data_IF_107900001142
#
_entry.id   IF_107900001142
#
_cell.length_a   1.000
_cell.length_b   1.000
_cell.length_c   1.000
_cell.angle_alpha   90.00
_cell.angle_beta   90.00
_cell.angle_gamma   90.00
#
_symmetry.space_group_name_H-M   'P 1'
#
loop_
_entity.id
_entity.type
_entity.pdbx_description
1 polymer ?
#
# COMPACT_ATOMS: atom_id res chain seq x y z
N UNK A 1 -10.73 -6.64 -14.08
CA UNK A 1 -11.19 -5.37 -13.25
C UNK A 1 -10.06 -4.78 -12.84
N UNK A 2 -10.19 -2.90 -13.23
CA UNK A 2 -9.21 -2.58 -13.37
C UNK A 2 -9.81 -1.56 -11.74
N UNK A 3 -8.85 -1.79 -10.73
CA UNK A 3 -8.99 -0.86 -9.28
C UNK A 3 -9.14 0.41 -9.70
N UNK A 4 -9.95 1.15 -9.17
CA UNK A 4 -10.29 2.26 -9.59
C UNK A 4 -9.32 2.94 -8.18
N UNK A 5 -8.37 3.88 -7.94
CA UNK A 5 -7.74 4.74 -6.98
C UNK A 5 -8.79 5.31 -6.38
N UNK A 6 -8.78 5.10 -5.22
CA UNK A 6 -10.27 5.62 -3.85
C UNK A 6 -9.64 6.79 -3.38
N UNK A 7 -9.55 8.04 -3.41
CA UNK A 7 -8.35 9.12 -2.76
C UNK A 7 -8.43 9.39 -1.35
N UNK A 8 -10.03 9.35 -1.00
CA UNK A 8 -10.69 9.40 0.59
C UNK A 8 -9.59 8.07 1.23
N UNK A 9 -10.04 6.69 0.91
CA UNK A 9 -9.57 5.88 1.51
C UNK A 9 -7.98 5.46 1.30
N UNK A 10 -7.49 5.84 0.04
CA UNK A 10 -6.14 6.13 0.70
C UNK A 10 -5.41 7.14 1.60
N UNK A 11 -6.28 8.57 1.36
CA UNK A 11 -6.08 9.24 2.44
C UNK A 11 -5.78 8.96 3.88
N UNK A 12 -7.37 8.16 3.85
CA UNK A 12 -7.45 7.59 5.28
C UNK A 12 -6.53 6.60 6.08
N UNK A 13 -5.91 5.35 4.96
CA UNK A 13 -4.74 5.07 5.24
C UNK A 13 -3.74 5.27 5.62
N UNK A 14 -3.22 6.29 5.09
CA UNK A 14 -1.79 7.32 5.14
C UNK A 14 -1.98 7.35 6.37
N UNK A 15 -2.95 8.19 7.19
CA UNK A 15 -2.81 8.86 8.58
C UNK A 15 -3.12 7.89 9.42
N UNK A 16 -3.91 6.33 9.20
CA UNK A 16 -3.50 5.10 10.07
C UNK A 16 -2.26 4.88 10.40
N UNK A 17 -1.23 4.64 9.22
CA UNK A 17 0.21 4.33 9.04
C UNK A 17 0.96 5.43 9.84
N UNK A 18 0.46 6.62 9.50
CA UNK A 18 1.66 7.47 9.76
C UNK A 18 1.43 7.36 11.74
N UNK A 19 0.37 7.03 12.25
CA UNK A 19 -0.08 6.97 13.54
C UNK A 19 0.80 5.45 14.29
N UNK A 20 0.46 4.55 13.02
CA UNK A 20 1.39 2.99 13.03
C UNK A 20 2.65 2.92 13.78
N UNK A 21 3.17 2.56 14.85
CA UNK A 21 4.38 1.81 15.18
C UNK A 21 4.98 1.44 13.07
N UNK A 22 6.32 1.43 13.13
CA UNK A 22 6.93 1.05 11.78
C UNK A 22 6.67 -0.46 11.87
N UNK A 23 7.01 -1.42 13.00
CA UNK A 23 6.87 -2.90 12.95
C UNK A 23 5.44 -3.07 12.07
N UNK A 24 4.45 -2.44 12.73
CA UNK A 24 2.87 -2.80 12.61
C UNK A 24 2.32 -2.74 11.34
N UNK A 25 3.37 -1.84 10.71
CA UNK A 25 2.60 -0.75 9.19
C UNK A 25 2.01 -2.18 8.21
N UNK A 26 3.17 -3.30 7.99
CA UNK A 26 2.91 -4.35 7.23
C UNK A 26 1.25 -5.00 7.61
N UNK A 27 1.06 -5.24 9.06
CA UNK A 27 -0.21 -5.87 9.47
C UNK A 27 -1.11 -5.29 9.19
N UNK A 28 -1.07 -3.57 9.28
CA UNK A 28 -2.42 -2.75 8.83
C UNK A 28 -2.51 -2.54 7.56
N UNK A 29 -1.33 -2.72 6.55
CA UNK A 29 -1.31 -2.98 4.99
C UNK A 29 -2.49 -4.12 4.71
N UNK A 30 -1.65 -5.45 4.84
CA UNK A 30 -2.25 -6.38 5.30
C UNK A 30 -3.73 -6.75 5.47
N UNK A 31 -4.24 -6.23 6.86
CA UNK A 31 -5.53 -5.91 6.55
C UNK A 31 -6.42 -5.21 6.23
N UNK A 32 -5.97 -4.25 5.37
CA UNK A 32 -6.54 -3.03 4.37
C UNK A 32 -6.50 -3.83 3.06
N UNK A 33 -5.90 -4.77 2.66
CA UNK A 33 -5.92 -5.53 1.37
C UNK A 33 -6.60 -6.52 1.55
N UNK A 34 -7.19 -7.59 2.65
CA UNK A 34 -7.96 -8.01 3.14
C UNK A 34 -9.21 -7.28 2.72
N UNK A 35 -9.55 -6.22 4.00
CA UNK A 35 -11.41 -5.83 3.91
C UNK A 35 -11.51 -5.46 2.55
N UNK A 36 -10.84 -4.77 1.97
CA UNK A 36 -10.81 -3.97 0.39
C UNK A 36 -10.74 -5.37 -0.64
N UNK A 37 -10.29 -5.84 -0.33
CA UNK A 37 -10.44 -6.93 -1.89
C UNK A 37 -8.66 -6.39 -2.79
N UNK A 38 -7.83 -5.99 -2.38
CA UNK A 38 -6.38 -5.77 -2.78
C UNK A 38 -6.03 -6.76 -3.18
N UNK A 39 -4.62 -6.54 -3.42
CA UNK A 39 -3.24 -7.75 -3.86
C UNK A 39 -2.47 -7.63 -3.30
N UNK A 40 -1.56 -8.95 -3.19
CA UNK A 40 -0.06 -8.99 -2.21
C UNK A 40 0.57 -9.70 -3.12
N UNK A 41 1.97 -9.54 -2.88
CA UNK A 41 2.88 -10.43 -3.88
C UNK A 41 4.03 -10.64 -2.25
N UNK A 42 3.58 -11.78 -1.21
CA UNK A 42 4.71 -11.74 -0.18
C UNK A 42 5.07 -13.20 0.40
N UNK A 43 6.52 -13.40 0.81
CA UNK A 43 6.64 -14.65 1.02
C UNK A 43 5.72 -15.35 1.90
N UNK A 44 5.91 -16.64 1.93
CA UNK A 44 5.07 -17.72 2.42
C UNK A 44 5.56 -17.47 4.15
N UNK A 45 4.49 -17.73 5.28
CA UNK A 45 5.18 -18.25 6.40
C UNK A 45 5.58 -19.40 6.46
N UNK A 46 5.41 -20.25 6.04
CA UNK A 46 6.50 -21.73 5.26
C UNK A 46 7.94 -21.17 4.58
N UNK A 47 8.39 -21.77 5.32
CA UNK A 47 10.25 -20.89 4.34
C UNK A 47 10.40 -22.05 3.18
N UNK A 48 10.73 -22.03 2.39
CA UNK A 48 10.74 -22.36 0.93
C UNK A 48 9.38 -22.80 -0.07
N UNK A 49 8.40 -22.30 0.33
CA UNK A 49 7.38 -22.60 -0.27
C UNK A 49 6.92 -21.68 -0.91
N UNK A 50 7.21 -20.41 -0.97
CA UNK A 50 6.94 -19.11 -2.18
C UNK A 50 7.71 -18.49 -0.97
N UNK A 51 8.46 -17.63 -2.25
CA UNK A 51 10.20 -16.36 -1.55
C UNK A 51 10.39 -15.49 -2.53
N UNK A 52 9.02 -14.42 -3.36
CA UNK A 52 9.29 -13.73 -4.25
C UNK A 52 10.48 -13.06 -4.24
N UNK A 53 11.00 -12.77 -5.18
CA UNK A 53 12.47 -12.10 -5.23
C UNK A 53 12.09 -10.33 -5.07
N UNK A 54 10.76 -10.17 -5.55
CA UNK A 54 10.16 -8.95 -5.56
C UNK A 54 8.77 -9.06 -5.18
N UNK A 55 9.01 -8.32 -3.86
CA UNK A 55 7.43 -8.28 -3.08
C UNK A 55 6.45 -6.66 -3.36
N UNK A 56 5.33 -7.35 -3.89
CA UNK A 56 4.30 -5.90 -4.01
C UNK A 56 2.92 -6.47 -2.81
N UNK A 57 2.72 -5.14 -3.08
CA UNK A 57 1.24 -4.72 -2.62
C UNK A 57 0.20 -3.87 -3.44
N UNK A 58 -0.74 -3.97 -3.49
CA UNK A 58 -2.08 -3.30 -4.17
C UNK A 58 -3.42 -2.98 -3.07
N UNK A 59 -3.54 -1.58 -2.69
CA UNK A 59 -4.51 -1.25 -1.73
C UNK A 59 -5.20 -0.10 -2.33
N UNK A 60 -6.29 0.43 -2.33
CA UNK A 60 -7.26 1.53 -2.98
C UNK A 60 -6.15 1.66 -4.32
N UNK A 61 -6.11 0.85 -5.62
CA UNK A 61 -5.36 1.25 -6.37
C UNK A 61 -4.09 2.02 -6.19
N UNK A 62 -3.09 1.92 -4.92
CA UNK A 62 -2.54 1.88 -5.06
C UNK A 62 -1.36 0.84 -5.19
N UNK A 63 -0.25 1.06 -6.12
CA UNK A 63 0.67 -0.15 -6.08
C UNK A 63 2.15 -0.28 -5.84
N UNK A 64 2.70 -0.84 -4.99
CA UNK A 64 3.98 -0.55 -4.60
C UNK A 64 5.10 -1.76 -4.33
N UNK A 65 6.10 -1.89 -4.53
CA UNK A 65 6.79 -3.05 -4.84
C UNK A 65 8.01 -2.80 -3.88
N UNK A 66 9.07 -3.72 -3.06
CA UNK A 66 10.23 -4.07 -2.28
C UNK A 66 11.16 -4.80 -2.43
N UNK A 67 12.00 -4.94 -2.05
CA UNK A 67 13.18 -6.27 -1.94
C UNK A 67 12.93 -6.65 -0.57
N UNK A 68 12.84 -5.92 0.20
CA UNK A 68 12.07 -6.21 1.90
C UNK A 68 10.80 -5.96 1.99
N UNK A 69 10.55 -6.66 3.39
CA UNK A 69 9.13 -6.68 4.27
C UNK A 69 8.81 -5.03 4.74
N UNK A 70 10.30 -4.47 4.84
CA UNK A 70 10.69 -3.26 5.97
C UNK A 70 9.92 -1.99 4.75
N UNK A 71 10.46 -2.53 3.86
CA UNK A 71 10.78 -0.64 2.91
C UNK A 71 9.35 -1.12 2.32
N UNK A 72 8.55 -2.17 2.10
CA UNK A 72 7.06 -2.28 1.58
C UNK A 72 6.39 -1.36 2.15
N UNK A 73 6.02 -0.96 3.55
CA UNK A 73 4.85 0.30 3.92
C UNK A 73 5.25 1.78 3.39
N UNK A 74 6.89 1.92 3.78
CA UNK A 74 7.10 3.26 3.38
C UNK A 74 7.13 3.50 1.76
N UNK A 75 7.33 2.36 0.65
CA UNK A 75 7.50 2.38 -0.43
C UNK A 75 5.64 2.86 -1.29
N UNK A 76 4.94 1.94 -0.01
CA UNK A 76 3.60 2.57 -0.54
C UNK A 76 3.47 3.84 0.30
N UNK A 77 3.29 4.29 1.60
CA UNK A 77 2.99 5.21 1.97
C UNK A 77 3.38 6.81 0.73
N UNK A 78 4.89 6.46 0.31
CA UNK A 78 5.48 7.46 -0.85
C UNK A 78 4.44 7.51 -1.87
N UNK A 79 4.52 6.70 -2.53
CA UNK A 79 3.12 6.70 -3.52
C UNK A 79 1.45 6.76 -2.99
N UNK A 80 1.27 6.46 -2.23
CA UNK A 80 0.34 7.46 -2.00
C UNK A 80 -0.07 8.54 -1.59
N UNK A 81 0.78 9.08 -1.23
CA UNK A 81 1.25 10.61 -0.74
C UNK A 81 1.70 11.34 -2.09
N UNK A 82 2.16 10.92 -3.13
CA UNK A 82 2.33 11.50 -4.73
C UNK A 82 1.14 11.17 -5.17
N UNK A 83 0.11 10.11 -4.99
CA UNK A 83 -1.33 10.78 -5.64
C UNK A 83 -2.36 11.11 -5.42
N UNK A 84 -2.21 11.17 -3.93
CA UNK A 84 -2.76 12.46 -2.84
C UNK A 84 -2.30 13.83 -4.01
N UNK A 85 -1.33 14.44 -3.69
CA UNK A 85 -1.19 15.34 -4.17
C UNK A 85 -0.77 15.66 -5.56
N UNK A 86 -1.01 14.73 -6.53
CA UNK A 86 -1.39 15.26 -7.79
C UNK A 86 -3.07 15.09 -7.72
N UNK A 87 -3.78 14.85 -7.03
CA UNK A 87 -5.42 14.81 -7.15
C UNK A 87 -5.34 16.57 -6.70
N UNK A 88 -4.81 16.66 -6.00
CA UNK A 88 -5.45 18.10 -4.90
C UNK A 88 -4.88 19.25 -6.37
N UNK A 89 -3.63 18.76 -6.65
CA UNK A 89 -3.07 19.34 -7.58
C UNK A 89 -4.26 19.86 -9.02
N UNK A 90 -4.29 18.83 -9.77
CA UNK A 90 -5.62 18.54 -10.59
C UNK A 90 -6.79 19.29 -10.28
N UNK A 91 -7.46 19.50 -9.07
CA UNK A 91 -8.70 20.01 -8.31
C UNK A 91 -8.41 21.37 -7.95
N UNK A 92 -7.12 22.16 -7.74
CA UNK A 92 -6.73 23.23 -8.18
C UNK A 92 -6.96 23.99 -9.58
N UNK A 93 -6.48 23.51 -10.38
CA UNK A 93 -6.31 23.47 -12.08
C UNK A 93 -8.02 23.32 -12.52
N UNK A 94 -8.97 22.76 -11.76
CA UNK A 94 -10.24 23.00 -12.52
C UNK A 94 -11.26 23.78 -12.16
#
# INVERSE_FOLDING_TARGET
MSQRIDIDLIAALVADLELTPIEERLETLKSAVITSGGRWDLPSAKRGVYEPFLMSIQVFGVYAMADSLEELPRNWVRLAANILDAAQNSAEAA
#
